data_IF_085709637073
#
_entry.id   IF_085709637073
#
_cell.length_a   1.000
_cell.length_b   1.000
_cell.length_c   1.000
_cell.angle_alpha   90.00
_cell.angle_beta   90.00
_cell.angle_gamma   90.00
#
_symmetry.space_group_name_H-M   'P 1'
#
loop_
_entity.id
_entity.type
_entity.pdbx_description
1 polymer ?
#
# COMPACT_ATOMS: atom_id res chain seq x y z
N UNK A 1 -53.60 -30.02 -31.21
CA UNK A 1 -52.01 -29.82 -31.21
C UNK A 1 -51.56 -28.86 -30.49
N UNK A 2 -50.82 -29.61 -29.18
CA UNK A 2 -50.56 -28.77 -28.04
C UNK A 2 -48.95 -28.77 -27.77
N UNK A 3 -48.03 -27.89 -27.88
CA UNK A 3 -46.57 -27.46 -27.90
C UNK A 3 -46.38 -27.59 -26.59
N UNK A 4 -45.73 -28.70 -25.81
CA UNK A 4 -45.38 -28.21 -24.52
C UNK A 4 -43.78 -28.00 -24.69
N UNK A 5 -43.24 -26.42 -24.52
CA UNK A 5 -41.92 -26.37 -24.28
C UNK A 5 -41.71 -26.67 -23.30
N UNK A 6 -40.55 -27.61 -23.04
CA UNK A 6 -40.10 -27.97 -22.09
C UNK A 6 -38.74 -27.08 -21.66
N UNK A 7 -39.11 -25.85 -20.86
CA UNK A 7 -37.89 -24.88 -20.39
C UNK A 7 -37.08 -25.57 -20.13
N UNK A 8 -35.83 -26.45 -20.36
CA UNK A 8 -35.05 -26.84 -19.76
C UNK A 8 -33.95 -25.67 -19.07
N UNK A 9 -33.98 -25.21 -17.93
CA UNK A 9 -32.79 -24.47 -17.32
C UNK A 9 -31.80 -25.06 -16.80
N UNK A 10 -31.00 -24.87 -17.75
CA UNK A 10 -29.40 -25.06 -17.33
C UNK A 10 -28.58 -24.10 -16.54
N UNK A 11 -28.65 -24.95 -15.45
CA UNK A 11 -28.22 -24.92 -13.85
C UNK A 11 -26.31 -24.53 -14.73
N UNK A 12 -26.06 -23.89 -15.17
CA UNK A 12 -24.57 -23.14 -14.92
C UNK A 12 -24.65 -23.23 -13.51
N UNK A 13 -23.34 -24.12 -13.14
CA UNK A 13 -23.48 -24.35 -11.72
C UNK A 13 -22.47 -22.86 -11.29
N UNK A 14 -23.05 -22.30 -10.75
CA UNK A 14 -22.46 -20.63 -10.11
C UNK A 14 -21.98 -20.91 -8.95
N UNK A 15 -20.36 -21.21 -9.06
CA UNK A 15 -19.97 -21.42 -7.69
C UNK A 15 -20.24 -19.92 -6.65
N UNK A 16 -20.94 -20.01 -6.00
CA UNK A 16 -20.96 -19.38 -5.23
C UNK A 16 -20.20 -18.49 -3.90
N UNK A 17 -19.51 -17.48 -4.27
CA UNK A 17 -18.80 -17.31 -3.41
C UNK A 17 -18.87 -16.34 -2.25
N UNK A 18 -18.43 -16.99 -1.11
CA UNK A 18 -18.95 -16.73 0.55
C UNK A 18 -18.13 -15.20 0.57
N UNK A 19 -19.33 -14.51 0.66
CA UNK A 19 -18.45 -12.80 0.88
C UNK A 19 -18.37 -12.51 2.64
N UNK A 20 -17.19 -11.95 2.99
CA UNK A 20 -17.30 -12.06 4.69
C UNK A 20 -16.36 -10.76 4.91
N UNK A 21 -17.18 -9.59 5.66
CA UNK A 21 -17.06 -7.84 5.76
C UNK A 21 -16.90 -8.08 7.38
N UNK A 22 -16.50 -9.23 7.78
CA UNK A 22 -16.15 -8.83 9.36
C UNK A 22 -15.06 -8.23 9.77
N UNK A 23 -14.34 -7.85 10.96
CA UNK A 23 -12.90 -7.94 10.85
C UNK A 23 -12.35 -9.11 11.61
N UNK A 24 -13.26 -9.61 12.38
CA UNK A 24 -12.52 -11.11 12.43
C UNK A 24 -13.81 -11.92 12.15
N UNK A 25 -13.25 -13.69 11.74
CA UNK A 25 -14.27 -14.64 11.90
C UNK A 25 -13.54 -15.87 11.44
N UNK A 26 -14.32 -17.20 11.89
CA UNK A 26 -14.13 -18.34 11.12
C UNK A 26 -14.13 -18.87 10.42
N UNK A 27 -13.68 -19.81 9.42
CA UNK A 27 -13.83 -20.54 8.09
C UNK A 27 -13.36 -22.32 8.43
N UNK A 28 -13.83 -22.63 8.07
CA UNK A 28 -13.92 -24.44 7.80
C UNK A 28 -14.25 -24.91 6.23
N UNK A 29 -13.22 -25.87 6.06
CA UNK A 29 -13.91 -26.96 5.31
C UNK A 29 -15.27 -27.36 5.69
N UNK A 30 -16.19 -27.83 4.32
CA UNK A 30 -17.21 -28.62 4.23
C UNK A 30 -17.46 -29.92 5.56
N UNK A 31 -18.23 -30.24 6.41
CA UNK A 31 -18.62 -30.73 7.65
C UNK A 31 -17.71 -31.10 8.51
N UNK A 32 -16.60 -30.07 8.79
CA UNK A 32 -15.55 -29.88 10.01
C UNK A 32 -16.39 -30.27 11.81
N UNK A 33 -16.33 -31.00 11.94
CA UNK A 33 -15.08 -31.83 12.13
C UNK A 33 -14.86 -32.86 11.65
N UNK A 34 -15.85 -33.31 10.77
CA UNK A 34 -15.51 -34.92 10.22
C UNK A 34 -15.10 -34.55 8.64
N UNK A 35 -15.22 -35.47 8.19
CA UNK A 35 -14.72 -35.95 6.77
C UNK A 35 -14.98 -34.74 6.08
N UNK A 36 -14.03 -34.21 5.12
CA UNK A 36 -14.79 -33.55 3.90
C UNK A 36 -15.64 -34.25 2.61
N UNK A 37 -16.27 -33.89 2.59
CA UNK A 37 -16.90 -34.49 0.89
C UNK A 37 -15.89 -34.38 -0.27
N UNK A 38 -15.83 -35.26 -1.29
CA UNK A 38 -15.13 -35.23 -2.67
C UNK A 38 -16.07 -34.36 -3.16
N UNK A 39 -15.13 -33.43 -4.32
CA UNK A 39 -16.00 -32.55 -5.41
C UNK A 39 -16.78 -31.16 -4.89
N UNK A 40 -15.70 -30.92 -3.67
CA UNK A 40 -16.16 -29.56 -3.14
C UNK A 40 -15.03 -28.34 -3.87
N UNK A 41 -15.93 -27.24 -4.23
CA UNK A 41 -15.12 -26.10 -3.85
C UNK A 41 -15.89 -25.32 -2.80
N UNK A 42 -15.63 -24.34 -2.49
CA UNK A 42 -15.22 -23.41 -1.50
C UNK A 42 -14.53 -22.20 -1.16
N UNK A 43 -14.92 -21.20 -1.95
CA UNK A 43 -14.35 -19.72 -1.80
C UNK A 43 -14.90 -18.95 -1.04
N UNK A 44 -14.39 -18.47 -0.10
CA UNK A 44 -14.38 -17.08 0.82
C UNK A 44 -13.65 -15.82 0.10
N UNK A 45 -14.68 -15.16 0.31
CA UNK A 45 -13.58 -13.50 -0.20
C UNK A 45 -13.85 -12.68 0.80
N UNK A 46 -12.83 -12.83 1.39
CA UNK A 46 -12.77 -11.76 2.96
C UNK A 46 -12.33 -10.37 2.53
N UNK A 47 -13.10 -9.29 3.10
CA UNK A 47 -12.47 -8.05 2.97
C UNK A 47 -12.73 -7.42 4.14
N UNK A 48 -11.55 -6.43 4.33
CA UNK A 48 -11.94 -5.78 5.72
C UNK A 48 -11.84 -4.28 5.53
N UNK A 49 -12.23 -3.15 6.33
CA UNK A 49 -11.68 -1.84 5.44
C UNK A 49 -10.83 -1.52 5.15
N UNK A 50 -10.45 -0.26 4.05
CA UNK A 50 -9.24 0.08 3.77
C UNK A 50 -8.54 0.49 5.33
N UNK A 51 -6.96 0.38 4.79
CA UNK A 51 -6.17 0.61 5.96
C UNK A 51 -5.67 -0.48 7.19
N UNK A 52 -6.21 -1.71 6.92
CA UNK A 52 -6.34 -3.03 7.19
C UNK A 52 -5.79 -4.29 5.91
N UNK A 53 -5.07 -4.62 6.30
CA UNK A 53 -4.76 -6.46 5.95
C UNK A 53 -5.68 -7.21 6.66
N UNK A 54 -5.83 -8.71 5.97
CA UNK A 54 -6.47 -9.52 6.44
C UNK A 54 -4.85 -10.91 7.04
N UNK A 55 -5.35 -10.71 8.03
CA UNK A 55 -3.95 -11.80 8.82
C UNK A 55 -5.01 -13.07 8.88
N UNK A 56 -4.59 -14.28 8.64
CA UNK A 56 -5.08 -15.85 8.62
C UNK A 56 -4.14 -16.68 9.20
N UNK A 57 -4.60 -17.71 10.08
CA UNK A 57 -3.73 -18.81 10.55
C UNK A 57 -4.84 -20.02 10.38
N UNK A 58 -4.49 -20.95 10.78
CA UNK A 58 -4.76 -22.83 10.83
C UNK A 58 -4.86 -22.38 12.14
N UNK A 59 -5.82 -23.82 12.57
CA UNK A 59 -5.83 -24.10 14.03
C UNK A 59 -5.81 -25.41 14.11
N UNK A 60 -6.07 -26.28 12.86
CA UNK A 60 -6.35 -27.33 12.25
C UNK A 60 -6.57 -27.50 10.74
N UNK A 61 -5.40 -28.27 9.98
CA UNK A 61 -5.13 -28.63 9.06
C UNK A 61 -4.86 -29.96 8.79
N UNK A 62 -5.78 -31.06 8.14
CA UNK A 62 -5.46 -32.60 7.54
C UNK A 62 -6.47 -32.20 6.17
N UNK A 63 -5.55 -32.18 4.69
CA UNK A 63 -6.23 -32.61 3.32
C UNK A 63 -5.95 -33.18 3.11
N UNK A 64 -5.72 -34.21 1.61
CA UNK A 64 -5.60 -35.14 0.86
C UNK A 64 -3.74 -34.41 0.67
N UNK A 65 -3.10 -35.57 0.98
CA UNK A 65 -1.44 -34.79 0.26
C UNK A 65 -1.22 -35.65 -1.50
N UNK A 66 -0.61 -34.60 -2.05
CA UNK A 66 -0.81 -34.63 -3.83
C UNK A 66 0.64 -33.82 -4.02
N UNK A 67 1.21 -34.30 -5.12
CA UNK A 67 2.41 -33.90 -5.67
C UNK A 67 2.33 -31.73 -5.95
N UNK A 68 2.74 -31.25 -5.59
CA UNK A 68 2.21 -29.42 -6.25
C UNK A 68 0.85 -29.58 -5.56
N UNK A 69 -0.01 -30.07 -4.36
CA UNK A 69 -1.55 -29.92 -3.97
C UNK A 69 -2.22 -29.76 -5.30
N UNK A 70 -1.94 -31.01 -6.26
CA UNK A 70 -3.09 -30.96 -7.44
C UNK A 70 -4.25 -31.23 -6.80
N UNK A 71 -4.60 -32.29 -6.14
CA UNK A 71 -5.63 -32.83 -5.84
C UNK A 71 -6.46 -32.12 -4.99
N UNK A 72 -6.19 -32.48 -3.74
CA UNK A 72 -7.19 -31.06 -2.59
C UNK A 72 -6.21 -30.41 -2.70
N UNK A 73 -6.33 -28.87 -2.16
CA UNK A 73 -6.17 -27.70 -1.31
C UNK A 73 -7.05 -26.60 -1.33
N UNK A 74 -6.18 -26.23 -0.06
CA UNK A 74 -6.18 -24.72 0.42
C UNK A 74 -5.34 -23.60 -0.46
N UNK A 75 -6.32 -22.58 -1.06
CA UNK A 75 -5.12 -21.52 -2.03
C UNK A 75 -5.47 -20.39 -1.31
N UNK A 76 -4.57 -19.40 -0.70
CA UNK A 76 -4.53 -17.81 -0.33
C UNK A 76 -4.33 -17.03 -1.89
N UNK A 77 -5.00 -16.40 -1.96
CA UNK A 77 -4.48 -15.18 -3.01
C UNK A 77 -5.36 -13.72 -2.18
N UNK A 78 -4.10 -12.70 -2.73
CA UNK A 78 -4.25 -11.28 -2.63
C UNK A 78 -3.54 -10.79 -3.40
N UNK A 79 -4.31 -9.14 -4.15
CA UNK A 79 -3.68 -8.21 -4.75
C UNK A 79 -3.21 -9.07 -6.25
N UNK A 80 -3.93 -9.84 -6.47
CA UNK A 80 -3.48 -10.96 -7.41
C UNK A 80 -2.42 -11.48 -7.32
N UNK A 81 -1.79 -12.03 -6.33
CA UNK A 81 -1.39 -13.05 -6.16
C UNK A 81 -1.30 -14.07 -5.25
N UNK A 82 -0.93 -15.40 -5.44
CA UNK A 82 -0.75 -16.25 -4.74
C UNK A 82 -0.16 -16.24 -3.98
N UNK A 83 -0.40 -16.70 -2.18
CA UNK A 83 0.14 -16.33 -1.15
C UNK A 83 0.45 -17.91 -0.85
N UNK A 84 0.07 -18.73 -0.81
CA UNK A 84 -0.01 -19.94 -0.56
C UNK A 84 -0.50 -20.98 -1.31
N UNK A 85 -0.67 -22.36 -1.49
CA UNK A 85 -0.70 -23.53 -1.79
C UNK A 85 -0.83 -24.57 -0.94
N UNK A 86 -1.89 -24.47 -0.22
CA UNK A 86 -1.75 -25.65 1.16
C UNK A 86 -2.45 -26.85 0.85
N UNK A 87 -1.86 -28.19 1.70
CA UNK A 87 -1.95 -29.44 1.08
C UNK A 87 -1.77 -30.46 1.93
N UNK A 88 -1.57 -31.87 2.48
CA UNK A 88 -1.51 -32.93 3.70
C UNK A 88 -1.82 -32.13 5.08
N UNK A 89 -0.87 -32.68 5.75
CA UNK A 89 -1.27 -32.70 7.28
C UNK A 89 -0.05 -31.81 7.78
N UNK A 90 1.58 -32.03 7.33
CA UNK A 90 3.02 -31.67 7.72
C UNK A 90 3.20 -31.81 5.97
N UNK A 91 4.26 -30.24 6.48
CA UNK A 91 5.12 -29.74 5.10
C UNK A 91 6.08 -30.96 4.27
N UNK A 92 6.33 -31.36 3.30
CA UNK A 92 7.32 -31.82 2.75
C UNK A 92 8.31 -30.91 2.02
N UNK A 93 8.89 -32.04 1.26
CA UNK A 93 10.01 -30.98 0.39
C UNK A 93 9.30 -30.04 -0.84
N UNK A 94 8.54 -30.62 -1.17
CA UNK A 94 7.54 -29.72 -2.27
C UNK A 94 5.80 -29.43 -2.19
N UNK A 95 5.36 -29.93 -0.85
CA UNK A 95 4.15 -29.51 -0.39
C UNK A 95 4.27 -29.09 0.88
N UNK A 96 3.36 -27.64 1.15
CA UNK A 96 3.24 -26.46 2.33
C UNK A 96 1.78 -27.21 3.04
N UNK A 97 1.85 -27.44 4.30
CA UNK A 97 0.97 -27.40 5.44
C UNK A 97 1.37 -26.19 5.49
N UNK A 98 0.03 -25.44 6.72
CA UNK A 98 0.76 -24.14 7.33
C UNK A 98 0.93 -24.17 8.72
N UNK A 99 1.04 -25.57 9.61
CA UNK A 99 1.90 -25.61 10.38
C UNK A 99 1.03 -24.17 11.44
N UNK A 100 2.63 -23.26 12.29
CA UNK A 100 1.91 -22.50 13.02
C UNK A 100 2.52 -20.70 12.10
N UNK A 101 2.31 -21.36 10.65
CA UNK A 101 2.61 -20.22 10.37
C UNK A 101 1.36 -19.15 10.07
N UNK A 102 1.23 -18.12 9.87
CA UNK A 102 0.36 -16.64 9.76
C UNK A 102 0.73 -16.46 8.29
N UNK A 103 0.02 -16.28 7.62
CA UNK A 103 -0.56 -15.88 6.22
C UNK A 103 -0.95 -14.17 6.38
N UNK A 104 -0.36 -12.92 6.16
CA UNK A 104 -1.07 -11.49 5.96
C UNK A 104 -1.19 -11.57 4.12
N UNK A 105 -2.18 -10.91 3.95
CA UNK A 105 -2.99 -10.36 2.47
C UNK A 105 -1.92 -9.02 2.58
N UNK A 106 -1.63 -8.80 1.01
CA UNK A 106 -0.97 -7.72 0.23
C UNK A 106 -1.86 -6.63 0.95
N UNK A 107 -3.22 -6.82 0.40
CA UNK A 107 -3.88 -5.37 0.15
C UNK A 107 -5.21 -6.04 1.73
N UNK A 108 -6.40 -5.36 1.30
CA UNK A 108 -7.57 -5.72 2.15
C UNK A 108 -8.64 -6.32 1.88
N UNK A 109 -8.37 -7.22 0.70
CA UNK A 109 -8.82 -8.80 1.00
C UNK A 109 -7.66 -9.66 0.51
N UNK A 110 -8.43 -10.63 1.05
CA UNK A 110 -8.55 -11.91 0.88
C UNK A 110 -9.32 -13.16 0.59
N UNK A 111 -8.77 -13.74 -0.26
CA UNK A 111 -9.33 -14.94 -1.24
C UNK A 111 -8.75 -16.33 -0.78
N UNK A 112 -9.46 -16.98 -0.29
CA UNK A 112 -9.65 -18.41 0.17
C UNK A 112 -10.19 -19.19 -0.88
N UNK A 113 -9.61 -20.05 -1.38
CA UNK A 113 -10.56 -21.52 -2.27
C UNK A 113 -10.45 -22.70 -1.34
N UNK A 114 -11.25 -23.57 -0.99
CA UNK A 114 -11.06 -24.73 -0.76
C UNK A 114 -11.42 -25.82 -1.83
N UNK A 115 -10.43 -26.52 -2.60
CA UNK A 115 -11.03 -27.75 -3.23
C UNK A 115 -11.04 -28.66 -2.82
N UNK A 116 -11.97 -29.83 -3.03
CA UNK A 116 -11.35 -31.45 -3.41
C UNK A 116 -12.10 -32.06 -4.49
N UNK A 117 -10.77 -32.95 -4.76
CA UNK A 117 -11.07 -33.68 -5.98
C UNK A 117 -12.40 -34.92 -6.18
N UNK A 118 -12.12 -35.94 -6.91
CA UNK A 118 -13.06 -36.85 -7.18
C UNK A 118 -12.93 -37.68 -5.87
N UNK A 119 -11.78 -37.79 -5.42
CA UNK A 119 -11.75 -39.22 -4.19
C UNK A 119 -10.63 -38.61 -3.04
N UNK A 120 -11.25 -39.58 -2.05
CA UNK A 120 -10.17 -39.46 -1.04
C UNK A 120 -10.57 -40.75 -0.33
N UNK A 121 -8.74 -41.01 -0.79
CA UNK A 121 -8.31 -42.50 0.15
C UNK A 121 -8.70 -42.78 1.09
N UNK A 122 -9.05 -41.97 2.26
CA UNK A 122 -9.19 -42.09 3.39
C UNK A 122 -9.85 -41.04 4.04
N UNK A 123 -10.43 -40.92 5.36
CA UNK A 123 -11.10 -39.51 5.99
C UNK A 123 -10.12 -38.16 6.11
N UNK A 124 -9.90 -37.90 5.86
CA UNK A 124 -9.85 -36.17 6.15
C UNK A 124 -10.39 -35.10 6.59
N UNK A 125 -9.65 -34.82 7.73
CA UNK A 125 -11.05 -33.92 8.78
C UNK A 125 -10.76 -32.75 8.07
N UNK A 126 -9.89 -32.31 7.21
CA UNK A 126 -9.86 -30.95 6.62
C UNK A 126 -9.02 -29.93 7.27
N UNK A 127 -9.77 -28.45 7.53
CA UNK A 127 -9.61 -27.18 8.47
C UNK A 127 -10.25 -26.55 8.94
N UNK A 128 -9.46 -26.04 9.89
CA UNK A 128 -10.17 -24.41 10.93
C UNK A 128 -9.26 -23.96 10.64
N UNK A 129 -9.68 -22.30 10.48
CA UNK A 129 -8.86 -20.97 10.19
C UNK A 129 -9.55 -19.96 10.65
N UNK A 130 -8.58 -19.03 11.36
CA UNK A 130 -9.48 -17.92 12.01
C UNK A 130 -8.75 -17.01 11.13
N UNK A 131 -9.68 -15.29 10.59
CA UNK A 131 -9.07 -14.61 10.22
C UNK A 131 -9.24 -13.13 11.42
N UNK A 132 -8.96 -12.10 11.27
CA UNK A 132 -8.63 -10.96 11.66
C UNK A 132 -8.04 -10.00 10.98
N UNK A 133 -8.83 -8.33 10.74
CA UNK A 133 -8.34 -7.42 10.09
C UNK A 133 -6.97 -7.06 11.07
N UNK A 134 -6.19 -6.78 10.24
CA UNK A 134 -4.66 -5.96 10.86
C UNK A 134 -4.27 -4.79 10.56
N UNK A 135 -4.19 -3.63 11.14
CA UNK A 135 -4.10 -2.41 11.43
C UNK A 135 -2.59 -2.50 10.50
N UNK A 136 -2.43 -1.66 9.25
CA UNK A 136 -1.54 -1.48 8.10
C UNK A 136 -0.85 -0.11 8.73
N UNK A 137 0.03 -0.40 9.38
CA UNK A 137 1.28 0.87 9.80
C UNK A 137 1.99 1.36 8.92
N UNK A 138 1.35 2.33 8.17
CA UNK A 138 1.92 3.14 6.95
C UNK A 138 3.42 3.86 7.28
N UNK A 139 3.33 4.32 8.34
CA UNK A 139 4.61 4.69 8.69
C UNK A 139 6.04 3.96 8.67
N UNK A 140 5.54 2.76 8.67
CA UNK A 140 6.85 1.67 8.49
C UNK A 140 7.16 1.31 7.29
N UNK A 141 6.31 1.97 6.24
CA UNK A 141 6.15 1.43 4.76
C UNK A 141 6.72 2.50 3.80
N UNK A 142 7.31 2.26 2.70
CA UNK A 142 8.08 3.02 1.70
C UNK A 142 7.48 2.91 0.42
N UNK A 143 7.00 4.08 0.23
CA UNK A 143 6.05 4.73 -0.72
C UNK A 143 7.37 5.52 -1.96
N UNK A 144 7.36 3.96 -3.11
CA UNK A 144 8.51 4.70 -4.06
C UNK A 144 9.89 4.77 -3.78
N UNK A 145 10.34 4.05 -2.65
CA UNK A 145 11.23 4.38 -2.21
C UNK A 145 11.26 5.15 -0.96
N UNK A 146 10.83 6.46 -0.78
CA UNK A 146 10.54 7.39 -0.21
C UNK A 146 9.73 7.29 1.30
N UNK A 147 10.12 8.15 2.69
CA UNK A 147 8.91 7.91 3.62
C UNK A 147 7.56 8.97 3.11
N UNK A 148 6.48 8.01 3.32
CA UNK A 148 5.00 8.27 2.79
C UNK A 148 4.90 9.94 3.64
N UNK A 149 5.66 10.31 4.44
CA UNK A 149 5.64 11.73 4.91
C UNK A 149 6.57 12.74 5.16
N UNK A 150 6.45 13.93 4.89
CA UNK A 150 7.93 14.88 4.66
C UNK A 150 8.60 14.85 5.75
N UNK A 151 7.59 14.62 7.12
CA UNK A 151 8.59 15.74 8.49
C UNK A 151 8.01 14.59 9.11
N UNK A 152 6.64 14.17 10.14
CA UNK A 152 6.65 13.29 10.88
C UNK A 152 5.10 12.69 10.26
N UNK A 153 5.11 11.13 10.63
CA UNK A 153 4.19 10.45 10.81
C UNK A 153 3.30 10.01 11.85
N UNK A 154 2.14 9.92 11.62
CA UNK A 154 1.38 9.11 12.77
C UNK A 154 0.75 8.05 12.28
N UNK A 155 1.04 7.24 12.96
CA UNK A 155 -0.38 6.30 12.37
C UNK A 155 -1.49 5.93 13.41
N UNK A 156 -2.46 5.51 12.94
CA UNK A 156 -4.07 5.13 14.30
C UNK A 156 -4.49 3.84 13.36
N UNK A 157 -5.38 3.45 14.24
CA UNK A 157 -6.38 2.10 13.67
C UNK A 157 -6.88 2.62 12.23
N UNK A 158 -6.73 1.95 11.36
CA UNK A 158 -7.24 2.02 9.98
C UNK A 158 -6.79 3.48 9.17
N UNK A 159 -5.68 4.20 9.96
CA UNK A 159 -5.14 5.10 8.48
C UNK A 159 -3.82 5.55 9.16
N UNK A 160 -3.40 6.57 8.31
CA UNK A 160 -1.94 7.79 9.07
C UNK A 160 -2.60 9.33 9.12
N UNK A 161 -1.97 10.19 9.56
CA UNK A 161 -2.08 11.43 9.20
C UNK A 161 -0.31 11.80 8.94
N UNK A 162 0.25 13.13 8.77
CA UNK A 162 1.63 13.44 8.23
C UNK A 162 1.10 14.75 8.72
N UNK A 163 2.30 15.22 9.81
CA UNK A 163 2.70 16.65 10.56
C UNK A 163 3.80 17.11 10.20
N UNK A 164 3.74 18.69 10.35
CA UNK A 164 5.37 19.27 10.32
C UNK A 164 5.66 19.84 11.60
N UNK A 165 7.10 19.83 11.10
CA UNK A 165 8.09 20.58 12.17
C UNK A 165 7.41 22.30 12.45
N UNK A 166 8.12 22.60 13.78
CA UNK A 166 7.59 24.35 13.81
C UNK A 166 7.83 25.03 12.64
N UNK A 167 7.10 26.03 11.94
CA UNK A 167 7.49 26.91 10.90
C UNK A 167 7.11 26.61 9.47
N UNK A 168 6.74 25.13 9.54
CA UNK A 168 5.82 24.62 8.17
C UNK A 168 4.52 23.96 8.23
N UNK A 169 4.28 24.73 7.38
CA UNK A 169 2.61 24.08 6.78
C UNK A 169 2.34 22.94 6.12
N UNK A 170 1.26 21.76 6.39
CA UNK A 170 0.65 20.56 5.24
C UNK A 170 0.29 21.31 4.58
N UNK A 171 0.55 21.08 4.06
CA UNK A 171 0.26 21.26 1.86
C UNK A 171 -0.96 20.41 1.90
N UNK A 172 -1.84 20.56 0.76
CA UNK A 172 -3.29 20.56 0.11
C UNK A 172 -3.13 18.92 0.12
N UNK A 173 -1.69 18.23 -0.21
CA UNK A 173 -1.50 16.97 -0.34
C UNK A 173 -1.46 16.38 0.58
N UNK A 174 -1.57 16.74 1.83
CA UNK A 174 -1.57 15.67 3.21
C UNK A 174 -0.51 14.86 3.73
N UNK A 175 0.73 15.63 2.95
CA UNK A 175 1.92 14.87 3.13
C UNK A 175 3.36 15.31 2.78
N UNK A 176 3.45 16.66 2.05
CA UNK A 176 4.13 17.40 1.95
C UNK A 176 4.41 18.53 2.74
N UNK A 177 5.41 19.10 3.70
CA UNK A 177 5.00 20.36 4.56
C UNK A 177 6.19 21.23 3.54
N UNK A 178 5.26 22.63 3.55
CA UNK A 178 5.75 23.82 3.05
C UNK A 178 6.00 24.52 3.68
N UNK A 179 7.43 25.45 3.61
CA UNK A 179 7.72 26.59 4.70
C UNK A 179 6.85 27.60 3.83
N UNK A 180 6.24 28.67 5.22
CA UNK A 180 5.75 29.89 4.24
C UNK A 180 6.90 30.91 4.82
N UNK A 181 7.83 31.71 3.62
CA UNK A 181 8.39 32.60 4.15
C UNK A 181 7.69 33.80 3.73
N UNK A 182 7.76 34.72 4.82
CA UNK A 182 7.61 36.25 4.50
C UNK A 182 8.69 36.96 3.49
N UNK A 183 7.88 37.65 2.49
CA UNK A 183 8.63 38.24 2.03
C UNK A 183 9.59 39.39 2.15
N UNK A 184 11.34 39.11 2.11
CA UNK A 184 12.40 39.78 2.61
C UNK A 184 12.55 41.02 1.92
N UNK A 185 12.95 42.01 2.68
CA UNK A 185 13.65 43.08 2.20
C UNK A 185 15.03 43.74 2.81
N UNK A 186 16.10 43.75 1.75
CA UNK A 186 17.28 43.83 2.39
C UNK A 186 17.50 44.67 1.67
N UNK A 187 18.17 45.81 2.60
CA UNK A 187 18.62 47.32 2.25
C UNK A 187 20.22 47.50 2.54
N UNK A 188 20.75 46.68 3.42
CA UNK A 188 21.89 46.33 3.51
C UNK A 188 23.00 46.76 2.27
N UNK A 189 24.35 47.42 2.56
CA UNK A 189 25.10 47.29 1.57
C UNK A 189 25.92 46.58 0.78
N UNK A 190 25.83 45.53 1.87
CA UNK A 190 26.59 44.12 1.75
C UNK A 190 25.36 42.68 2.69
N UNK A 191 25.71 41.87 2.17
CA UNK A 191 24.53 40.78 2.67
C UNK A 191 24.96 39.41 1.88
N UNK A 192 24.13 38.08 2.19
CA UNK A 192 23.77 37.50 2.17
C UNK A 192 22.69 36.36 1.84
N UNK A 193 21.97 35.71 0.78
CA UNK A 193 20.86 35.38 0.79
C UNK A 193 20.92 33.28 0.47
N UNK A 194 20.75 32.89 0.88
CA UNK A 194 20.56 31.58 1.00
C UNK A 194 19.52 31.02 0.63
N UNK A 195 19.09 29.55 0.03
CA UNK A 195 18.19 28.79 0.14
C UNK A 195 17.79 28.46 1.84
N UNK A 196 15.96 28.36 1.93
CA UNK A 196 15.94 28.08 2.96
C UNK A 196 16.39 26.56 3.73
N UNK A 197 16.94 26.31 4.89
CA UNK A 197 17.46 25.50 5.66
C UNK A 197 19.31 24.84 4.87
N UNK A 198 19.71 26.17 3.85
CA UNK A 198 20.95 26.04 3.26
C UNK A 198 21.86 25.69 5.00
N UNK A 199 22.98 24.42 4.56
CA UNK A 199 22.92 24.18 3.56
C UNK A 199 22.22 22.54 3.32
N UNK A 200 21.49 22.09 3.78
CA UNK A 200 20.50 21.30 4.26
C UNK A 200 19.12 21.18 2.86
N UNK A 201 18.74 20.35 2.28
CA UNK A 201 17.91 20.53 0.69
C UNK A 201 16.34 21.52 1.17
N UNK A 202 16.38 22.27 0.47
CA UNK A 202 15.49 23.36 0.81
C UNK A 202 13.84 22.49 0.56
N UNK A 203 12.98 23.10 1.55
CA UNK A 203 11.51 22.74 1.77
C UNK A 203 10.95 22.39 0.42
N UNK A 204 10.08 21.40 0.14
CA UNK A 204 9.52 20.39 -1.05
C UNK A 204 7.84 22.05 -1.33
N UNK A 205 7.60 22.12 -2.20
CA UNK A 205 6.03 23.37 -2.78
C UNK A 205 6.33 24.31 -2.24
N UNK A 206 7.68 24.44 -1.68
CA UNK A 206 7.67 25.99 -0.90
C UNK A 206 8.03 27.36 -1.99
N UNK A 207 7.94 28.22 -1.68
CA UNK A 207 7.86 29.78 -2.68
C UNK A 207 8.47 30.60 -1.96
N UNK A 208 9.41 31.38 -1.94
CA UNK A 208 9.95 32.46 -1.59
C UNK A 208 10.42 33.72 -2.52
N UNK A 209 10.36 34.97 -2.26
CA UNK A 209 10.74 36.30 -2.74
C UNK A 209 11.36 36.64 -1.77
N UNK A 210 12.20 37.48 -2.32
CA UNK A 210 13.43 38.59 -1.83
C UNK A 210 13.60 39.71 -2.47
N UNK A 211 13.52 41.00 -2.09
CA UNK A 211 13.70 42.48 -2.75
C UNK A 211 15.14 42.75 -2.12
N UNK A 212 15.84 43.21 -3.03
CA UNK A 212 17.02 44.48 -2.18
C UNK A 212 16.75 45.74 -2.96
N UNK A 213 16.82 46.67 -1.96
CA UNK A 213 16.94 47.79 -2.09
C UNK A 213 17.69 48.49 -1.75
N UNK A 214 17.96 49.52 -2.86
CA UNK A 214 19.38 50.54 -2.61
C UNK A 214 19.26 52.09 -2.72
N UNK A 215 19.95 52.56 -2.54
CA UNK A 215 20.18 54.17 -2.78
C UNK A 215 20.16 54.19 -4.40
N UNK A 216 19.88 55.59 -4.96
CA UNK A 216 19.84 55.57 -6.39
C UNK A 216 21.10 56.11 -6.18
N UNK A 217 21.55 55.69 -7.90
CA UNK A 217 22.82 55.21 -7.76
C UNK A 217 23.48 54.37 -7.84
N UNK A 218 22.85 53.53 -6.65
CA UNK A 218 23.64 52.41 -6.35
C UNK A 218 23.94 50.82 -7.60
N UNK A 219 24.45 50.55 -7.84
CA UNK A 219 24.89 49.05 -8.28
C UNK A 219 25.03 48.06 -7.58
N UNK A 220 24.02 46.83 -8.00
CA UNK A 220 23.79 45.81 -6.85
C UNK A 220 24.49 44.62 -8.31
N UNK A 221 25.54 44.05 -7.29
CA UNK A 221 26.79 42.63 -8.01
C UNK A 221 25.72 41.57 -7.28
N UNK A 222 25.58 40.88 -7.92
CA UNK A 222 25.54 39.39 -7.42
C UNK A 222 26.59 38.44 -7.64
N UNK A 223 26.94 38.01 -6.88
CA UNK A 223 28.25 36.14 -7.10
C UNK A 223 27.43 35.19 -6.09
N UNK A 224 27.69 34.36 -6.70
CA UNK A 224 26.73 33.08 -6.38
C UNK A 224 28.17 32.34 -6.11
N UNK A 225 27.96 31.89 -4.40
CA UNK A 225 29.64 31.42 -4.18
C UNK A 225 29.27 30.06 -3.36
N UNK A 226 29.94 28.97 -3.09
CA UNK A 226 30.06 27.83 -2.04
C UNK A 226 28.70 26.80 -3.31
N UNK A 227 28.38 25.83 -2.46
CA UNK A 227 27.35 24.75 -3.51
C UNK A 227 26.11 25.25 -3.98
N UNK A 228 25.78 25.09 -5.37
CA UNK A 228 24.84 25.46 -6.49
C UNK A 228 24.23 24.17 -6.47
N UNK A 229 22.78 23.66 -6.22
CA UNK A 229 22.29 22.48 -6.00
C UNK A 229 20.53 22.63 -6.32
N UNK A 230 20.53 22.43 -7.47
CA UNK A 230 19.11 22.41 -8.31
C UNK A 230 18.60 21.45 -8.57
N UNK A 231 17.54 20.88 -8.93
CA UNK A 231 16.79 19.98 -9.26
C UNK A 231 16.98 19.97 -11.16
N UNK A 232 17.62 19.49 -11.86
CA UNK A 232 17.73 19.27 -13.20
C UNK A 232 17.01 18.48 -14.12
N UNK A 233 16.73 18.46 -15.12
CA UNK A 233 16.24 17.50 -16.45
C UNK A 233 17.24 18.02 -17.60
N UNK A 234 17.96 17.11 -18.19
CA UNK A 234 18.88 16.99 -19.22
C UNK A 234 17.87 17.24 -20.69
N UNK A 235 18.24 18.45 -21.29
CA UNK A 235 17.54 18.75 -22.77
C UNK A 235 15.83 19.80 -21.94
N UNK A 236 16.08 19.98 -20.76
CA UNK A 236 14.65 20.85 -20.65
C UNK A 236 14.92 22.11 -19.51
N UNK A 237 15.05 23.09 -19.62
CA UNK A 237 15.67 24.24 -18.56
C UNK A 237 14.50 24.10 -17.38
N UNK A 238 15.14 23.79 -16.58
CA UNK A 238 14.43 24.24 -14.98
C UNK A 238 13.00 23.58 -15.26
N UNK A 239 12.88 22.52 -15.21
CA UNK A 239 11.52 22.16 -15.39
C UNK A 239 10.58 22.12 -13.88
N UNK A 240 11.42 21.68 -12.69
CA UNK A 240 11.20 21.52 -11.24
C UNK A 240 10.95 22.50 -10.43
N UNK A 241 12.56 23.00 -10.44
CA UNK A 241 12.48 24.21 -9.48
C UNK A 241 13.63 25.48 -10.34
N UNK A 242 12.98 26.43 -9.79
CA UNK A 242 13.14 27.49 -10.67
C UNK A 242 13.65 28.76 -9.83
N UNK A 243 15.10 28.89 -9.67
CA UNK A 243 15.49 30.83 -9.14
C UNK A 243 15.28 31.60 -10.34
N UNK A 244 14.23 32.75 -9.84
CA UNK A 244 14.13 33.77 -10.88
C UNK A 244 14.75 34.90 -10.35
N UNK A 245 15.54 35.87 -10.67
CA UNK A 245 15.77 37.37 -10.53
C UNK A 245 15.37 37.75 -11.53
N UNK A 246 14.64 39.09 -11.28
CA UNK A 246 13.88 39.86 -11.90
C UNK A 246 14.44 41.36 -11.48
N UNK A 247 15.21 42.16 -12.40
CA UNK A 247 15.35 43.80 -12.19
C UNK A 247 13.87 44.27 -12.51
N UNK A 248 13.08 45.20 -11.54
CA UNK A 248 12.14 45.62 -12.33
C UNK A 248 12.24 46.89 -13.33
N UNK A 249 13.77 46.98 -13.41
CA UNK A 249 13.63 48.32 -14.35
C UNK A 249 14.48 48.13 -15.59
N UNK A 250 14.56 46.63 -15.84
CA UNK A 250 14.27 45.98 -16.96
C UNK A 250 15.10 46.34 -17.72
N UNK A 251 17.16 46.35 -17.40
CA UNK A 251 18.02 45.81 -18.21
C UNK A 251 18.76 44.35 -18.03
N UNK A 252 18.61 44.02 -19.06
CA UNK A 252 18.96 42.00 -19.03
C UNK A 252 20.62 41.87 -18.97
#
# INVERSE_FOLDING_TARGET
MRLFVLLAVLYSGVSSSIVLQKMYGRITSPNFPNGYPNHKERIWNITVPKGYSVRIYFTHFNLELSYLCEYDYVKLSSGGKTLATLCGKDSTDTEEAPDNKTYVSVDNNLMVVFRSDYSNEKPFSGFEAFYAAEDIDECKQLFDGEPLCNHHCHNYVGGYYCSCRLGYTLHGNKRTCTAHYQGQIFTERLGEITSPEYPTPYPRLSSRSCTIQVEDGSLILLEFTETFNVETLPGVLCPYHVLKISDPRGVG
#
